data_IF_766063656018
#
_entry.id   IF_766063656018
#
_cell.length_a   1.000
_cell.length_b   1.000
_cell.length_c   1.000
_cell.angle_alpha   90.00
_cell.angle_beta   90.00
_cell.angle_gamma   90.00
#
_symmetry.space_group_name_H-M   'P 1'
#
loop_
_entity.id
_entity.type
_entity.pdbx_description
1 polymer ?
#
# COMPACT_ATOMS: atom_id res chain seq x y z
N UNK A 1 58.27 -42.36 0.41
CA UNK A 1 58.96 -41.91 -0.44
C UNK A 1 57.74 -41.73 -1.28
N UNK A 2 57.88 -40.55 -2.47
CA UNK A 2 57.44 -40.20 -4.11
C UNK A 2 56.05 -40.22 -3.47
N UNK A 3 56.04 -38.99 -3.47
CA UNK A 3 55.86 -37.69 -4.87
C UNK A 3 55.02 -38.45 -6.21
N UNK A 4 53.65 -37.76 -6.49
CA UNK A 4 53.20 -37.23 -7.72
C UNK A 4 52.46 -36.39 -7.40
N UNK A 5 52.34 -35.02 -8.22
CA UNK A 5 50.80 -34.55 -7.61
C UNK A 5 50.37 -34.40 -9.44
N UNK A 6 49.01 -34.09 -9.73
CA UNK A 6 48.10 -34.06 -10.79
C UNK A 6 48.05 -32.43 -10.04
N UNK A 7 48.27 -31.82 -11.52
CA UNK A 7 47.43 -30.25 -11.72
C UNK A 7 46.60 -30.85 -13.02
N UNK A 8 46.30 -30.17 -13.27
CA UNK A 8 45.53 -29.55 -14.69
C UNK A 8 44.95 -28.27 -14.79
N UNK A 9 45.09 -27.35 -15.36
CA UNK A 9 44.98 -25.80 -15.67
C UNK A 9 44.12 -25.80 -16.30
N UNK A 10 42.96 -24.75 -15.66
CA UNK A 10 42.22 -24.05 -16.51
C UNK A 10 42.47 -22.54 -16.67
N UNK A 11 42.36 -22.45 -17.92
CA UNK A 11 42.81 -21.46 -18.71
C UNK A 11 41.87 -20.00 -18.76
N UNK A 12 42.08 -18.82 -18.18
CA UNK A 12 41.54 -17.64 -18.52
C UNK A 12 41.54 -17.32 -20.27
N UNK A 13 40.07 -17.00 -20.96
CA UNK A 13 40.33 -16.43 -22.17
C UNK A 13 39.48 -14.57 -21.54
N UNK A 14 41.40 -14.20 -22.08
CA UNK A 14 41.36 -12.61 -22.21
C UNK A 14 40.85 -12.24 -23.87
N UNK A 15 39.87 -12.06 -23.73
CA UNK A 15 38.90 -11.45 -25.36
C UNK A 15 40.13 -9.77 -25.40
N UNK A 16 41.05 -9.57 -25.83
CA UNK A 16 41.43 -8.26 -26.77
C UNK A 16 40.39 -7.51 -27.05
N UNK A 17 40.42 -6.32 -27.19
CA UNK A 17 39.58 -5.04 -27.87
C UNK A 17 40.19 -4.90 -29.25
N UNK A 18 39.73 -4.82 -30.44
CA UNK A 18 40.02 -4.05 -31.37
C UNK A 18 39.39 -2.92 -31.33
N UNK A 19 40.02 -1.28 -32.16
CA UNK A 19 39.75 -0.16 -32.04
C UNK A 19 38.67 0.01 -33.26
N UNK A 20 37.32 0.45 -33.15
CA UNK A 20 36.49 1.45 -34.27
C UNK A 20 36.77 2.56 -34.30
N UNK A 21 37.42 3.29 -35.17
CA UNK A 21 37.03 4.38 -35.67
C UNK A 21 36.22 5.14 -36.16
N UNK A 22 35.32 6.20 -35.63
CA UNK A 22 35.01 7.25 -36.92
C UNK A 22 34.37 8.32 -35.63
N UNK A 23 34.51 9.58 -35.25
CA UNK A 23 33.86 10.68 -34.08
C UNK A 23 32.46 11.18 -35.29
N UNK A 24 31.51 11.55 -34.25
CA UNK A 24 31.35 12.39 -34.15
C UNK A 24 30.75 13.05 -32.87
N UNK A 25 31.30 13.77 -32.10
CA UNK A 25 30.78 14.14 -30.93
C UNK A 25 29.44 15.56 -31.14
N UNK A 26 28.49 15.41 -30.69
CA UNK A 26 27.97 16.32 -30.36
C UNK A 26 27.48 16.72 -29.21
N UNK A 27 27.85 17.57 -28.75
CA UNK A 27 27.93 18.04 -26.63
C UNK A 27 26.22 18.39 -26.38
N UNK A 28 25.80 17.07 -25.52
CA UNK A 28 24.79 17.44 -25.10
C UNK A 28 25.06 18.72 -23.61
N UNK A 29 23.97 19.46 -23.44
CA UNK A 29 24.24 20.15 -22.64
C UNK A 29 24.20 19.88 -21.15
N UNK A 30 25.24 20.01 -20.28
CA UNK A 30 24.91 19.33 -18.71
C UNK A 30 23.78 20.07 -18.11
N UNK A 31 23.00 19.02 -17.43
CA UNK A 31 22.16 19.81 -16.53
C UNK A 31 21.91 20.13 -15.17
N UNK A 32 22.23 21.71 -15.41
CA UNK A 32 22.57 22.21 -14.27
C UNK A 32 21.70 22.95 -12.88
N UNK A 33 21.90 22.28 -12.09
CA UNK A 33 21.47 22.19 -10.76
C UNK A 33 19.81 23.30 -10.41
N UNK A 34 18.92 23.13 -10.32
CA UNK A 34 19.02 25.00 -9.89
C UNK A 34 19.06 25.86 -8.38
N UNK A 35 19.76 26.53 -8.65
CA UNK A 35 19.98 27.04 -7.53
C UNK A 35 18.85 28.06 -6.97
N UNK A 36 18.88 28.03 -5.22
CA UNK A 36 18.08 28.93 -4.54
C UNK A 36 18.03 29.99 -5.22
N UNK A 37 16.70 30.73 -5.22
CA UNK A 37 16.80 32.32 -5.79
C UNK A 37 16.57 33.11 -4.20
N UNK A 38 17.69 33.94 -3.67
CA UNK A 38 17.95 34.97 -2.66
C UNK A 38 16.33 35.95 -2.85
N UNK A 39 15.88 36.14 -1.36
CA UNK A 39 14.79 37.10 -1.40
C UNK A 39 15.09 37.93 -2.02
N UNK A 40 13.91 38.95 -2.66
CA UNK A 40 13.62 40.39 -2.67
C UNK A 40 12.12 40.77 -2.61
N UNK A 41 11.57 41.52 -2.07
CA UNK A 41 10.47 41.89 -1.86
C UNK A 41 9.40 42.00 -2.78
N UNK A 42 7.80 41.71 -2.40
CA UNK A 42 6.73 42.62 -2.99
C UNK A 42 6.10 42.59 -4.20
N UNK A 43 5.21 41.43 -4.43
CA UNK A 43 4.13 41.58 -5.52
C UNK A 43 3.35 41.00 -5.09
N UNK A 44 1.59 41.01 -4.48
CA UNK A 44 0.56 40.54 -4.43
C UNK A 44 0.05 40.75 -5.54
N UNK A 45 0.19 39.71 -6.32
CA UNK A 45 -0.68 39.16 -7.09
C UNK A 45 -0.70 37.53 -7.03
N UNK A 46 -1.74 37.44 -7.47
CA UNK A 46 -2.49 35.94 -6.71
C UNK A 46 -1.79 34.51 -7.53
N UNK A 47 -1.63 33.74 -6.37
CA UNK A 47 -1.00 32.56 -6.84
C UNK A 47 -2.26 31.86 -7.68
N UNK A 48 -1.53 31.16 -8.61
CA UNK A 48 -2.70 30.08 -9.62
C UNK A 48 -2.30 28.75 -8.44
N UNK A 49 -3.36 27.91 -8.19
CA UNK A 49 -3.40 26.96 -7.83
C UNK A 49 -2.64 26.30 -8.55
N UNK A 50 -1.25 25.62 -7.73
CA UNK A 50 -0.35 24.91 -8.42
C UNK A 50 -1.11 23.46 -8.29
N UNK A 51 -0.59 22.79 -9.48
CA UNK A 51 -0.95 21.87 -10.06
C UNK A 51 -1.38 20.32 -9.36
N UNK A 52 -0.93 20.81 -8.19
CA UNK A 52 -0.71 19.45 -6.89
C UNK A 52 -2.30 20.22 -6.22
N UNK A 53 -2.17 21.08 -6.11
CA UNK A 53 -4.29 21.62 -5.44
C UNK A 53 -4.63 21.62 -6.61
N UNK A 54 -4.68 21.76 -7.78
CA UNK A 54 -5.35 20.93 -8.81
C UNK A 54 -6.29 19.55 -8.72
N UNK A 55 -4.98 18.77 -8.62
CA UNK A 55 -4.84 17.58 -9.02
C UNK A 55 -5.62 17.17 -7.57
N UNK A 56 -5.30 17.54 -6.08
CA UNK A 56 -5.38 17.42 -4.98
C UNK A 56 -6.70 17.65 -4.33
N UNK A 57 -7.49 18.58 -5.47
CA UNK A 57 -8.89 19.06 -5.45
C UNK A 57 -9.52 18.26 -6.63
N UNK A 58 -9.12 17.56 -7.83
CA UNK A 58 -9.81 16.30 -7.86
C UNK A 58 -10.00 15.47 -7.46
N UNK A 59 -9.40 15.32 -6.30
CA UNK A 59 -9.55 13.67 -5.86
C UNK A 59 -10.49 13.99 -4.92
N UNK A 60 -10.93 15.23 -3.88
CA UNK A 60 -11.94 15.36 -3.22
C UNK A 60 -13.05 15.31 -4.00
N UNK A 61 -13.62 14.94 -5.17
CA UNK A 61 -14.81 14.79 -6.13
C UNK A 61 -14.86 13.36 -6.34
N UNK A 62 -14.19 12.34 -6.02
CA UNK A 62 -14.27 11.10 -6.51
C UNK A 62 -14.83 10.19 -5.00
N UNK A 63 -15.60 9.16 -5.32
CA UNK A 63 -15.76 8.33 -3.19
C UNK A 63 -14.79 7.89 -2.97
N UNK A 64 -13.78 8.48 -2.86
CA UNK A 64 -12.73 8.21 -2.05
C UNK A 64 -11.81 9.48 -1.53
N UNK A 65 -11.17 9.77 -0.11
CA UNK A 65 -10.40 10.96 0.32
C UNK A 65 -9.14 10.54 0.32
N UNK A 66 -8.09 10.91 -0.61
CA UNK A 66 -6.81 10.50 -0.10
C UNK A 66 -5.44 9.43 -0.85
N UNK A 67 -4.54 9.47 -1.05
CA UNK A 67 -3.91 8.60 -1.47
C UNK A 67 -3.74 7.20 -0.87
N UNK A 68 -3.73 5.85 -1.03
CA UNK A 68 -3.30 4.49 -0.52
C UNK A 68 -1.59 5.17 -0.28
N UNK A 69 -1.71 5.56 1.12
CA UNK A 69 -0.16 6.06 1.50
C UNK A 69 0.14 4.95 2.32
N UNK A 70 0.99 3.86 2.20
CA UNK A 70 1.40 2.49 2.98
C UNK A 70 2.63 2.81 3.56
N UNK A 71 3.34 2.25 4.59
CA UNK A 71 4.50 1.94 4.74
C UNK A 71 4.34 0.48 5.58
N UNK A 72 5.20 -0.29 5.91
CA UNK A 72 5.10 -1.58 6.25
C UNK A 72 6.13 -1.91 7.11
N UNK A 73 6.13 -3.32 8.06
CA UNK A 73 7.00 -3.56 8.63
C UNK A 73 7.84 -4.87 7.85
N UNK A 74 8.82 -5.70 8.74
CA UNK A 74 9.88 -6.65 8.51
C UNK A 74 8.85 -7.41 7.52
N UNK A 75 7.71 -8.27 8.03
CA UNK A 75 6.63 -9.22 6.92
C UNK A 75 5.75 -8.03 6.77
N UNK A 76 5.21 -9.18 5.16
CA UNK A 76 3.84 -8.30 4.73
C UNK A 76 3.03 -7.63 5.63
N UNK A 77 2.94 -6.71 6.18
CA UNK A 77 1.82 -6.04 7.04
C UNK A 77 2.18 -4.76 7.51
N UNK A 78 1.26 -3.63 6.18
CA UNK A 78 1.16 -2.88 6.16
C UNK A 78 0.51 -1.59 7.20
N UNK A 79 0.65 -0.27 7.29
CA UNK A 79 0.04 0.67 8.17
C UNK A 79 -0.37 1.85 7.05
N UNK A 80 -1.53 2.04 7.69
CA UNK A 80 -1.57 3.63 6.70
C UNK A 80 -1.16 4.69 7.37
N UNK A 81 -0.11 5.56 6.60
CA UNK A 81 0.25 6.98 7.17
C UNK A 81 -0.53 8.40 6.91
N UNK A 82 -1.80 7.95 6.15
CA UNK A 82 -2.85 9.31 5.75
C UNK A 82 -4.14 8.03 6.54
N UNK A 83 -5.23 8.81 6.88
CA UNK A 83 -6.29 8.20 6.65
C UNK A 83 -7.31 8.22 5.29
N UNK A 84 -7.64 7.47 4.87
CA UNK A 84 -8.49 6.96 3.98
C UNK A 84 -10.09 6.96 4.40
N UNK A 85 -10.95 7.25 3.38
CA UNK A 85 -12.38 7.61 3.22
C UNK A 85 -12.74 6.29 2.17
N UNK A 86 -13.69 6.08 2.49
CA UNK A 86 -15.18 5.33 1.83
C UNK A 86 -16.21 5.77 1.48
N UNK A 87 -16.80 6.20 0.35
CA UNK A 87 -18.36 6.68 -0.17
C UNK A 87 -18.31 6.00 -1.16
N UNK A 88 -20.01 5.37 -1.27
CA UNK A 88 -20.33 4.57 -2.47
C UNK A 88 -20.54 5.43 -3.16
N UNK A 89 -20.16 4.81 -4.88
CA UNK A 89 -20.55 6.23 -5.62
C UNK A 89 -22.30 6.39 -5.95
N UNK A 90 -22.83 5.34 -5.72
CA UNK A 90 -24.62 5.48 -5.69
C UNK A 90 -24.89 5.62 -4.24
N UNK A 91 -26.16 6.66 -3.88
CA UNK A 91 -26.52 6.22 -2.78
C UNK A 91 -27.21 4.50 -2.53
N UNK A 92 -26.55 4.00 -1.69
CA UNK A 92 -27.36 2.87 -1.38
C UNK A 92 -28.34 2.83 -0.33
N UNK A 93 -29.67 1.68 -0.57
CA UNK A 93 -30.62 2.16 0.33
C UNK A 93 -30.16 1.61 1.80
N UNK A 94 -29.46 0.80 1.52
CA UNK A 94 -28.71 0.06 3.15
C UNK A 94 -28.10 1.03 3.52
N UNK A 95 -28.74 1.52 4.78
CA UNK A 95 -27.96 2.30 5.57
C UNK A 95 -26.47 1.56 6.09
N UNK A 96 -26.69 0.63 6.29
CA UNK A 96 -25.07 -0.07 6.73
C UNK A 96 -23.79 0.01 5.72
N UNK A 97 -24.21 0.70 4.08
CA UNK A 97 -23.14 1.06 3.39
C UNK A 97 -22.96 2.54 3.56
N UNK A 98 -23.30 3.25 4.45
CA UNK A 98 -23.05 4.61 4.95
C UNK A 98 -21.11 4.94 4.36
N UNK A 99 -20.84 5.86 4.49
CA UNK A 99 -19.39 6.19 4.29
C UNK A 99 -18.80 6.07 5.15
N UNK A 100 -17.31 5.76 5.55
CA UNK A 100 -16.89 5.88 6.73
C UNK A 100 -15.32 5.79 6.42
N UNK A 101 -14.76 6.28 7.32
CA UNK A 101 -12.95 6.62 7.49
C UNK A 101 -11.94 5.24 7.77
N UNK A 102 -11.33 5.06 7.39
CA UNK A 102 -10.01 4.40 8.20
C UNK A 102 -8.65 5.23 8.50
N UNK A 103 -8.44 5.40 10.15
CA UNK A 103 -7.75 6.08 10.56
C UNK A 103 -6.02 5.67 10.38
N UNK A 104 -5.56 7.09 9.76
CA UNK A 104 -3.89 7.22 10.23
C UNK A 104 -3.65 6.15 11.66
N UNK A 105 -2.61 5.35 10.83
CA UNK A 105 -2.20 4.08 11.75
C UNK A 105 -3.38 2.95 12.00
N UNK A 106 -3.79 3.02 11.01
CA UNK A 106 -4.29 1.07 10.70
C UNK A 106 -3.58 0.17 10.10
N UNK A 107 -3.53 -0.32 10.61
CA UNK A 107 -2.30 -1.78 10.37
C UNK A 107 -3.60 -3.00 10.05
N UNK A 108 -2.84 -3.51 9.02
CA UNK A 108 -3.42 -4.89 7.82
C UNK A 108 -2.43 -5.48 7.17
N UNK A 109 -2.84 -6.73 7.13
CA UNK A 109 -2.32 -7.89 6.75
C UNK A 109 -2.42 -8.48 5.21
N UNK A 110 -3.79 -8.07 4.91
CA UNK A 110 -4.09 -8.22 3.51
C UNK A 110 -4.72 -9.81 3.88
N UNK A 111 -4.49 -10.45 4.84
CA UNK A 111 -5.00 -12.01 4.89
C UNK A 111 -6.32 -12.22 4.69
N UNK A 112 -7.59 -11.22 5.12
CA UNK A 112 -8.65 -11.50 4.45
C UNK A 112 -9.27 -12.24 3.60
N UNK A 113 -8.34 -12.08 2.10
CA UNK A 113 -8.35 -12.49 0.87
C UNK A 113 -7.26 -13.48 0.43
N UNK A 114 -8.01 -14.37 -0.24
CA UNK A 114 -7.41 -16.40 -0.21
C UNK A 114 -6.30 -15.97 -1.05
N UNK A 115 -5.48 -16.93 -0.88
CA UNK A 115 -3.59 -17.02 -1.39
C UNK A 115 -3.49 -16.80 -2.60
N UNK A 116 -4.49 -17.56 -3.49
CA UNK A 116 -4.54 -18.09 -4.80
C UNK A 116 -4.68 -15.96 -5.64
N UNK A 117 -5.49 -15.51 -4.71
CA UNK A 117 -5.46 -13.89 -5.15
C UNK A 117 -4.46 -13.02 -4.96
N UNK A 118 -3.09 -13.52 -4.06
CA UNK A 118 -2.09 -12.70 -4.03
C UNK A 118 -1.02 -12.32 -5.07
N UNK A 119 -1.39 -12.92 -6.26
CA UNK A 119 -0.82 -12.66 -7.33
C UNK A 119 -1.46 -11.53 -7.70
N UNK A 120 -2.59 -11.15 -8.12
CA UNK A 120 -2.98 -9.27 -7.97
C UNK A 120 -3.12 -9.06 -6.27
N UNK A 121 -2.60 -9.37 -5.48
CA UNK A 121 -1.81 -8.96 -4.16
C UNK A 121 -0.78 -7.93 -4.14
N UNK A 122 -0.44 -7.19 -5.51
CA UNK A 122 0.53 -6.45 -5.17
C UNK A 122 0.36 -5.15 -4.81
N UNK A 123 1.26 -4.68 -3.27
CA UNK A 123 0.64 -3.69 -2.86
C UNK A 123 0.56 -2.31 -3.67
N UNK A 124 0.69 -2.16 -5.14
CA UNK A 124 0.48 -1.14 -6.09
C UNK A 124 -1.05 -1.92 -7.07
N UNK A 125 -1.64 -2.65 -6.38
CA UNK A 125 -3.00 -3.11 -7.26
C UNK A 125 -4.02 -2.35 -7.24
N UNK A 126 -4.91 -2.15 -8.03
CA UNK A 126 -6.31 -1.25 -8.04
C UNK A 126 -6.97 -1.77 -6.95
N UNK A 127 -6.61 -2.64 -6.12
CA UNK A 127 -8.02 -3.07 -4.94
C UNK A 127 -7.26 -2.75 -3.86
N UNK A 128 -6.02 -2.43 -3.75
CA UNK A 128 -4.90 -2.54 -2.42
C UNK A 128 -6.01 -1.52 -1.51
N UNK A 129 -6.40 -0.30 -1.95
CA UNK A 129 -7.49 0.26 -1.39
C UNK A 129 -8.43 -0.14 -0.46
N UNK A 130 -9.54 -1.36 -1.26
CA UNK A 130 -11.08 -1.95 -1.24
C UNK A 130 -10.04 -2.73 -0.19
N UNK A 131 -8.92 -3.50 -0.41
CA UNK A 131 -8.68 -4.35 0.78
C UNK A 131 -8.73 -3.76 1.96
N UNK A 132 -7.76 -2.89 2.30
CA UNK A 132 -7.62 -2.58 3.47
C UNK A 132 -9.42 -1.76 4.08
N UNK A 133 -10.19 -1.05 3.40
CA UNK A 133 -11.54 -0.66 4.01
C UNK A 133 -11.91 -2.31 4.54
N UNK A 134 -11.76 -3.37 3.31
CA UNK A 134 -12.17 -4.17 3.96
C UNK A 134 -11.66 -5.24 5.44
N UNK A 135 -10.29 -4.92 5.57
CA UNK A 135 -9.57 -5.15 6.75
C UNK A 135 -9.74 -4.34 7.62
N UNK A 136 -10.13 -3.30 7.73
CA UNK A 136 -10.68 -2.32 8.58
C UNK A 136 -12.54 -2.88 9.04
N UNK A 137 -13.50 -3.01 8.47
CA UNK A 137 -14.42 -3.34 8.90
C UNK A 137 -14.59 -5.20 9.38
N UNK A 138 -13.33 -5.83 8.96
CA UNK A 138 -13.08 -7.07 9.54
C UNK A 138 -12.64 -6.92 11.23
N UNK A 139 -12.14 -6.29 10.95
CA UNK A 139 -11.37 -6.10 12.67
C UNK A 139 -12.30 -5.62 13.57
N UNK A 140 -12.37 -4.09 13.21
CA UNK A 140 -13.61 -3.45 13.54
C UNK A 140 -15.32 -4.23 14.26
N UNK A 141 -15.20 -5.32 12.87
CA UNK A 141 -16.70 -5.45 13.28
C UNK A 141 -17.87 -4.62 13.77
N UNK A 142 -17.88 -3.24 13.10
CA UNK A 142 -18.83 -1.94 13.26
C UNK A 142 -20.07 -2.54 12.38
N UNK A 143 -20.21 -3.15 11.21
CA UNK A 143 -21.24 -3.52 10.45
C UNK A 143 -20.60 -4.95 10.33
N UNK A 144 -22.49 -5.98 10.09
CA UNK A 144 -22.34 -7.40 9.39
C UNK A 144 -21.47 -7.79 8.50
N UNK A 145 -21.01 -8.95 8.69
CA UNK A 145 -19.71 -9.17 7.82
C UNK A 145 -20.22 -9.30 6.54
N UNK A 146 -21.97 -9.42 5.90
CA UNK A 146 -21.92 -9.56 4.73
C UNK A 146 -22.25 -8.06 4.16
N UNK A 147 -22.01 -7.19 5.17
CA UNK A 147 -22.02 -5.81 4.69
C UNK A 147 -21.06 -5.43 4.28
N UNK A 148 -19.49 -5.85 5.02
CA UNK A 148 -17.86 -5.79 5.18
C UNK A 148 -18.03 -6.10 3.46
N UNK A 149 -18.46 -7.59 3.45
CA UNK A 149 -18.08 -8.07 1.73
C UNK A 149 -18.80 -7.55 0.47
N UNK A 150 -19.98 -6.85 0.67
CA UNK A 150 -20.25 -6.17 -0.48
C UNK A 150 -20.03 -4.58 -0.36
N UNK A 151 -19.34 -4.19 0.61
CA UNK A 151 -18.73 -2.76 0.70
C UNK A 151 -17.04 -2.88 -0.08
N UNK A 152 -16.81 -4.21 0.27
CA UNK A 152 -15.88 -4.24 -0.35
C UNK A 152 -15.78 -5.08 -1.82
N UNK A 153 -16.64 -5.89 -1.82
CA UNK A 153 -17.23 -6.11 -3.78
C UNK A 153 -17.79 -4.08 -4.00
N UNK A 154 -18.05 -3.73 -3.76
CA UNK A 154 -18.73 -2.64 -4.03
C UNK A 154 -17.32 -1.29 -4.90
N UNK A 155 -16.92 -1.37 -3.73
CA UNK A 155 -15.18 -0.50 -3.54
C UNK A 155 -14.63 -0.97 -4.82
N UNK A 156 -14.42 -2.16 -4.90
CA UNK A 156 -13.34 -3.17 -5.72
C UNK A 156 -14.22 -2.48 -7.26
N UNK A 157 -15.41 -2.09 -7.55
CA UNK A 157 -15.97 -1.83 -8.91
C UNK A 157 -15.30 0.24 -9.05
N UNK A 158 -15.78 -0.05 -8.01
CA UNK A 158 -15.52 1.70 -8.03
C UNK A 158 -13.97 2.09 -8.38
N UNK A 159 -13.24 1.30 -8.16
CA UNK A 159 -11.72 1.04 -8.15
C UNK A 159 -11.95 0.68 -9.96
N UNK A 160 -12.60 -0.09 -10.83
CA UNK A 160 -12.58 -0.63 -11.92
C UNK A 160 -11.70 -1.86 -12.09
N UNK A 161 -11.95 -2.62 -10.66
CA UNK A 161 -11.72 -4.17 -11.05
C UNK A 161 -12.08 -4.74 -11.31
N UNK A 162 -11.86 -5.63 -12.82
CA UNK A 162 -12.64 -6.59 -13.62
C UNK A 162 -13.54 -7.22 -12.88
N UNK A 163 -14.58 -7.15 -13.57
CA UNK A 163 -15.96 -7.47 -12.90
C UNK A 163 -15.90 -9.05 -12.40
N UNK A 164 -14.98 -9.87 -13.52
CA UNK A 164 -14.91 -11.26 -13.17
C UNK A 164 -13.75 -11.40 -12.04
N UNK A 165 -12.86 -10.93 -11.92
CA UNK A 165 -11.94 -10.94 -10.38
C UNK A 165 -12.75 -10.32 -9.04
N UNK A 166 -13.41 -9.08 -9.31
CA UNK A 166 -14.85 -8.93 -8.27
C UNK A 166 -15.26 -9.34 -7.72
N UNK A 167 -15.83 -10.53 -9.04
CA UNK A 167 -16.95 -11.69 -8.50
C UNK A 167 -16.00 -13.10 -7.58
N UNK A 168 -15.53 -13.44 -8.43
CA UNK A 168 -14.45 -14.32 -7.81
C UNK A 168 -13.69 -14.00 -6.66
N UNK A 169 -13.39 -12.99 -6.45
CA UNK A 169 -13.02 -12.13 -4.66
C UNK A 169 -13.91 -12.60 -3.75
N UNK A 170 -15.30 -11.63 -4.10
CA UNK A 170 -16.42 -12.08 -3.44
C UNK A 170 -16.61 -12.84 -3.20
N UNK A 171 -16.99 -14.05 -4.15
CA UNK A 171 -17.47 -15.39 -4.04
C UNK A 171 -16.48 -15.92 -2.61
N UNK A 172 -15.00 -15.88 -2.62
CA UNK A 172 -14.41 -16.66 -2.02
C UNK A 172 -14.26 -16.00 -0.72
N UNK A 173 -14.56 -14.67 0.00
CA UNK A 173 -14.86 -14.25 1.40
C UNK A 173 -16.42 -14.20 1.35
N UNK A 174 -17.48 -14.34 0.90
CA UNK A 174 -17.70 -15.29 1.12
C UNK A 174 -18.04 -16.65 1.70
N UNK A 175 -17.62 -17.51 1.35
CA UNK A 175 -17.26 -18.63 1.57
C UNK A 175 -16.02 -19.17 2.65
N UNK A 176 -15.17 -18.21 2.54
CA UNK A 176 -14.31 -18.40 3.48
C UNK A 176 -13.83 -17.53 4.95
N UNK A 177 -14.27 -16.24 4.90
CA UNK A 177 -13.57 -15.16 5.66
C UNK A 177 -14.49 -15.10 6.45
N UNK A 178 -15.54 -16.33 6.88
CA UNK A 178 -15.96 -16.45 8.53
C UNK A 178 -15.06 -17.18 9.28
N UNK A 179 -14.03 -17.92 8.96
CA UNK A 179 -12.91 -18.08 9.57
C UNK A 179 -12.07 -16.80 10.57
N UNK A 180 -11.77 -16.00 9.40
CA UNK A 180 -10.92 -14.55 9.48
C UNK A 180 -12.15 -13.66 10.43
N UNK A 181 -13.19 -13.43 9.99
CA UNK A 181 -14.01 -12.67 10.86
C UNK A 181 -13.74 -12.39 12.15
N UNK A 182 -14.10 -14.24 12.64
CA UNK A 182 -13.94 -14.70 13.97
C UNK A 182 -12.71 -14.91 14.63
N UNK A 183 -11.56 -14.71 14.25
CA UNK A 183 -10.05 -15.27 14.38
C UNK A 183 -9.50 -13.54 15.04
N UNK A 184 -10.30 -12.46 13.69
CA UNK A 184 -9.97 -11.19 14.76
C UNK A 184 -10.72 -10.94 15.52
N UNK A 185 -11.95 -10.91 15.71
CA UNK A 185 -12.92 -11.17 17.30
C UNK A 185 -12.25 -11.63 18.38
N UNK A 186 -11.67 -13.10 18.08
CA UNK A 186 -10.75 -13.55 19.28
C UNK A 186 -9.32 -12.78 19.81
N UNK A 187 -8.96 -11.82 18.60
CA UNK A 187 -7.45 -11.09 18.59
C UNK A 187 -7.59 -9.78 19.44
N UNK A 188 -8.60 -9.13 18.76
CA UNK A 188 -9.57 -8.14 20.09
C UNK A 188 -9.37 -8.34 20.92
N UNK A 189 -10.52 -9.61 21.40
CA UNK A 189 -10.71 -9.80 22.70
C UNK A 189 -9.47 -10.25 23.77
N UNK A 190 -8.10 -10.75 23.21
CA UNK A 190 -6.91 -11.00 23.60
C UNK A 190 -6.25 -10.12 23.62
N UNK A 191 -6.75 -8.13 23.26
CA UNK A 191 -6.30 -6.74 23.48
C UNK A 191 -4.58 -6.97 22.06
N UNK A 192 -5.31 -7.61 21.30
CA UNK A 192 -4.41 -6.93 19.75
C UNK A 192 -5.11 -5.81 19.96
N UNK A 193 -3.92 -5.05 19.30
CA UNK A 193 -4.14 -3.57 18.74
C UNK A 193 -3.93 -3.23 17.39
N UNK A 194 -4.70 -2.31 16.15
CA UNK A 194 -4.37 -2.08 15.23
C UNK A 194 -4.22 -0.71 14.86
N UNK A 195 -4.47 0.29 15.67
CA UNK A 195 -4.31 1.33 15.39
C UNK A 195 -3.21 1.93 16.10
N UNK A 196 -1.99 2.66 15.10
CA UNK A 196 -0.48 3.06 15.61
C UNK A 196 -0.69 4.26 16.37
N UNK A 197 -0.52 4.95 17.57
CA UNK A 197 -0.36 5.99 17.55
C UNK A 197 1.27 6.99 17.42
N UNK A 198 2.03 5.75 17.21
CA UNK A 198 3.58 5.72 16.83
C UNK A 198 3.84 5.17 15.70
N UNK A 199 4.92 5.83 14.88
CA UNK A 199 5.46 5.06 13.49
C UNK A 199 6.86 4.53 13.49
N UNK A 200 7.12 3.25 13.05
CA UNK A 200 8.28 2.60 12.85
C UNK A 200 9.28 3.26 12.13
N UNK A 201 9.99 3.85 12.83
CA UNK A 201 11.64 4.27 11.87
C UNK A 201 12.54 3.24 11.41
N UNK A 202 12.43 2.41 12.34
CA UNK A 202 13.51 1.14 11.82
C UNK A 202 12.90 0.32 10.54
N UNK A 203 13.34 -0.18 9.56
CA UNK A 203 12.81 -0.71 8.40
C UNK A 203 12.87 -2.53 8.99
N UNK A 204 13.34 -2.47 9.63
CA UNK A 204 13.39 -4.56 9.96
C UNK A 204 13.05 -4.79 10.97
N UNK A 205 11.92 -3.71 12.14
CA UNK A 205 11.17 -4.05 12.77
C UNK A 205 9.89 -4.92 12.82
N UNK A 206 10.07 -6.16 13.14
CA UNK A 206 8.77 -7.14 12.90
C UNK A 206 7.64 -6.56 14.09
N UNK A 207 6.14 -7.13 13.39
CA UNK A 207 5.04 -6.78 14.04
C UNK A 207 4.85 -7.21 15.73
N UNK A 208 5.32 -8.90 15.43
CA UNK A 208 5.45 -8.80 17.17
C UNK A 208 6.38 -8.64 18.07
N UNK A 209 7.49 -7.73 17.54
CA UNK A 209 7.97 -7.07 18.43
C UNK A 209 7.48 -5.56 18.56
N UNK A 210 6.57 -5.37 17.47
CA UNK A 210 6.03 -3.83 17.72
C UNK A 210 5.10 -3.89 19.06
N UNK A 211 4.16 -4.90 18.76
CA UNK A 211 2.95 -5.13 19.27
C UNK A 211 3.38 -5.41 21.43
N UNK A 212 4.70 -5.70 21.30
CA UNK A 212 5.19 -5.67 22.69
C UNK A 212 5.22 -4.52 23.68
N UNK A 213 5.29 -3.17 22.61
CA UNK A 213 5.21 -1.99 23.84
C UNK A 213 3.46 -1.23 23.40
N UNK A 214 2.71 -1.51 24.36
CA UNK A 214 1.22 -1.05 24.22
C UNK A 214 1.03 0.82 24.17
N UNK A 215 2.32 1.45 24.37
CA UNK A 215 2.46 2.76 24.28
C UNK A 215 3.30 2.97 22.76
N UNK A 216 2.92 2.13 21.60
CA UNK A 216 3.00 2.35 20.37
C UNK A 216 1.62 2.44 19.82
N UNK A 217 0.71 2.01 20.29
CA UNK A 217 -0.87 2.18 20.27
C UNK A 217 -1.64 3.47 20.41
N UNK A 218 -2.71 3.43 19.61
CA UNK A 218 -3.88 4.42 20.01
C UNK A 218 -4.71 3.79 21.07
N UNK A 219 -4.88 5.10 22.33
CA UNK A 219 -5.73 4.85 23.42
C UNK A 219 -7.04 3.74 22.30
N UNK A 220 -7.37 3.05 22.90
CA UNK A 220 -8.98 2.01 23.14
C UNK A 220 -9.85 2.94 23.23
#
# INVERSE_FOLDING_TARGET
>A
MSTTASAFSGSFFASRLVPNPLLREDSAPEARAPQSPTSSAASQQGVQPDVISQWMSAWNTRGYQGPLVVSRFREPIYFLYQPIKWKPATTSKNKLMATFTVPKGFVTDLTSIPQVFWSLLRPDGNYAYSAVLHDYLYWFQSRPREVADEIFRQSMKDFRVPSSTVEAIHAAVRLGGGSSWDDNARRKARGERRVLAKFPDDPTISWSDWQKDKGNFASS
#
